data_IF_015465871766
#
_entry.id   IF_015465871766
#
_cell.length_a   1.000
_cell.length_b   1.000
_cell.length_c   1.000
_cell.angle_alpha   90.00
_cell.angle_beta   90.00
_cell.angle_gamma   90.00
#
_symmetry.space_group_name_H-M   'P 1'
#
loop_
_entity.id
_entity.type
_entity.pdbx_description
1 polymer ?
#
# COMPACT_ATOMS: atom_id res chain seq x y z
N UNK A 1 35.34 4.01 -49.99
CA UNK A 1 35.32 4.47 -48.62
C UNK A 1 34.15 5.37 -48.79
N UNK A 2 33.33 4.78 -47.65
CA UNK A 2 32.42 5.50 -46.93
C UNK A 2 31.84 4.79 -45.71
N UNK A 3 32.71 4.54 -44.70
CA UNK A 3 32.44 3.73 -43.64
C UNK A 3 31.34 3.82 -42.99
N UNK A 4 30.76 2.93 -42.50
CA UNK A 4 30.04 2.48 -41.28
C UNK A 4 29.10 3.86 -40.39
N UNK A 5 27.75 4.04 -40.97
CA UNK A 5 27.01 4.06 -39.92
C UNK A 5 25.34 3.25 -39.50
N UNK A 6 26.56 2.21 -38.78
CA UNK A 6 25.86 1.35 -37.68
C UNK A 6 26.38 1.07 -36.75
N UNK A 7 27.28 1.71 -35.89
CA UNK A 7 27.59 1.58 -34.25
C UNK A 7 27.01 2.55 -33.54
N UNK A 8 27.28 1.88 -32.83
CA UNK A 8 26.62 2.90 -31.32
C UNK A 8 25.22 2.85 -30.64
N UNK A 9 24.40 1.90 -30.50
CA UNK A 9 23.28 1.50 -29.81
C UNK A 9 23.82 0.55 -29.07
N UNK A 10 25.38 0.04 -28.47
CA UNK A 10 25.43 -1.15 -27.78
C UNK A 10 26.27 -0.63 -26.84
N UNK A 11 26.15 0.21 -25.88
CA UNK A 11 26.57 0.21 -23.90
C UNK A 11 25.01 0.97 -24.27
N UNK A 12 24.81 0.02 -22.76
CA UNK A 12 24.19 1.09 -21.20
C UNK A 12 22.82 0.56 -21.35
N UNK A 13 22.25 -0.67 -21.91
CA UNK A 13 21.00 -0.82 -21.05
C UNK A 13 21.51 -1.26 -19.68
N UNK A 14 21.75 -0.37 -18.73
CA UNK A 14 21.69 -0.45 -17.56
C UNK A 14 20.53 -0.57 -16.92
N UNK A 15 20.52 -1.99 -17.09
CA UNK A 15 19.59 -2.56 -16.22
C UNK A 15 19.89 -2.39 -14.59
N UNK A 16 18.75 -1.13 -13.91
CA UNK A 16 19.52 -0.73 -12.98
C UNK A 16 18.54 -1.68 -12.06
N UNK A 17 19.57 -2.70 -11.38
CA UNK A 17 18.91 -3.21 -10.46
C UNK A 17 18.59 -2.59 -9.72
N UNK A 18 17.58 -2.40 -8.92
CA UNK A 18 17.35 -1.50 -7.73
C UNK A 18 16.82 -2.43 -6.84
N UNK A 19 18.15 -2.86 -6.14
CA UNK A 19 18.37 -3.41 -4.73
C UNK A 19 17.13 -2.33 -3.51
N UNK A 20 16.14 -2.75 -3.72
CA UNK A 20 15.25 -2.51 -2.62
C UNK A 20 15.90 -2.95 -1.42
N UNK A 21 15.72 -2.48 0.20
CA UNK A 21 16.18 -2.84 1.66
C UNK A 21 14.90 -2.79 2.28
N UNK A 22 14.55 -3.74 2.83
CA UNK A 22 13.85 -3.44 4.31
C UNK A 22 13.45 -2.29 4.78
N UNK A 23 12.17 -1.59 4.49
CA UNK A 23 11.83 -0.43 5.03
C UNK A 23 11.03 -0.26 6.37
N UNK A 24 11.62 0.47 7.22
CA UNK A 24 10.35 1.23 8.34
C UNK A 24 9.91 2.20 8.28
N UNK A 25 8.35 2.14 8.13
CA UNK A 25 7.29 3.57 8.06
C UNK A 25 7.16 3.68 9.18
N UNK A 26 7.10 4.89 10.11
CA UNK A 26 7.03 5.37 11.29
C UNK A 26 5.76 6.21 10.74
N UNK A 27 3.97 5.98 10.84
CA UNK A 27 3.35 6.81 11.11
C UNK A 27 2.40 7.90 12.28
N UNK A 28 2.37 8.29 11.83
CA UNK A 28 1.94 9.65 13.23
C UNK A 28 0.40 9.36 13.33
N UNK A 29 0.25 9.46 14.96
CA UNK A 29 -1.37 9.47 14.94
C UNK A 29 -2.44 10.38 14.75
N UNK A 30 -3.10 9.45 13.60
CA UNK A 30 -4.22 9.87 13.07
C UNK A 30 -4.23 10.35 11.51
N UNK A 31 -2.91 10.30 11.06
CA UNK A 31 -2.26 10.06 9.81
C UNK A 31 -2.50 8.73 8.78
N UNK A 32 -4.08 8.83 8.30
CA UNK A 32 -4.63 7.80 7.33
C UNK A 32 -4.16 7.85 6.23
N UNK A 33 -3.41 8.95 5.56
CA UNK A 33 -3.33 9.22 4.26
C UNK A 33 -1.91 8.64 4.09
N UNK A 34 -1.18 8.43 5.60
CA UNK A 34 0.48 8.57 5.51
C UNK A 34 0.51 7.01 5.75
N UNK A 35 -0.45 6.49 6.64
CA UNK A 35 -0.37 4.94 6.95
C UNK A 35 -1.01 4.40 5.26
N UNK A 36 -2.54 4.94 4.59
CA UNK A 36 -2.39 4.63 3.39
C UNK A 36 -1.03 4.37 2.26
N UNK A 37 -0.17 5.40 2.25
CA UNK A 37 0.84 5.57 1.48
C UNK A 37 2.23 4.42 1.72
N UNK A 38 2.61 4.43 3.20
CA UNK A 38 3.10 3.41 3.37
C UNK A 38 2.68 1.50 3.07
N UNK A 39 1.50 1.62 2.95
CA UNK A 39 0.65 0.35 2.77
C UNK A 39 0.96 0.10 1.44
N UNK A 40 1.05 1.05 0.10
CA UNK A 40 0.94 1.22 -1.01
C UNK A 40 2.58 1.03 -1.39
N UNK A 41 3.31 1.71 -0.65
CA UNK A 41 4.69 1.55 -0.97
C UNK A 41 5.27 0.02 -0.15
N UNK A 42 5.21 -0.07 0.31
CA UNK A 42 5.04 -2.01 1.39
C UNK A 42 4.49 -2.95 0.11
N UNK A 43 3.39 -2.47 -0.41
CA UNK A 43 2.83 -3.60 -1.44
C UNK A 43 3.74 -3.08 -2.34
N UNK A 44 4.61 -2.60 -3.41
CA UNK A 44 5.46 -2.78 -4.14
C UNK A 44 7.06 -3.11 -4.23
N UNK A 45 7.11 -2.90 -2.46
CA UNK A 45 8.47 -3.71 -2.06
C UNK A 45 8.36 -4.96 -2.25
N UNK A 46 10.03 -5.41 -2.57
CA UNK A 46 10.02 -6.90 -2.63
C UNK A 46 10.68 -6.96 -1.68
N UNK A 47 10.78 -6.29 -0.32
CA UNK A 47 11.40 -6.66 0.74
C UNK A 47 10.74 -6.79 2.17
N UNK A 48 10.77 -7.51 2.98
CA UNK A 48 10.05 -7.50 4.59
C UNK A 48 10.12 -6.40 5.25
N UNK A 49 8.92 -5.60 4.69
CA UNK A 49 8.68 -4.04 5.72
C UNK A 49 8.34 -4.19 6.62
N UNK A 50 8.23 -2.98 7.56
CA UNK A 50 7.17 -2.64 9.05
C UNK A 50 6.83 -1.43 8.84
N UNK A 51 5.44 -1.40 8.84
CA UNK A 51 4.94 -0.16 9.67
C UNK A 51 4.41 -0.12 10.84
N UNK A 52 5.16 1.02 11.68
CA UNK A 52 5.00 1.26 13.39
C UNK A 52 3.88 2.45 12.92
N UNK A 53 2.89 1.79 14.00
CA UNK A 53 1.45 3.35 14.45
C UNK A 53 2.30 4.01 15.37
N UNK A 54 1.94 4.88 15.76
CA UNK A 54 2.10 5.82 16.95
C UNK A 54 1.42 5.00 18.08
N UNK A 55 1.85 4.90 19.21
CA UNK A 55 1.66 3.96 20.38
C UNK A 55 0.66 4.96 20.66
N UNK A 56 -0.44 3.65 21.41
CA UNK A 56 -2.04 4.08 21.05
C UNK A 56 -3.17 5.35 20.44
N UNK A 57 -2.18 5.70 19.43
CA UNK A 57 -2.75 6.00 18.10
C UNK A 57 -4.26 5.80 17.52
N UNK A 58 -4.96 6.47 16.73
CA UNK A 58 -6.62 6.86 17.10
C UNK A 58 -6.21 7.25 15.30
N UNK A 59 -6.87 6.06 14.20
CA UNK A 59 -6.67 5.97 13.10
C UNK A 59 -8.25 5.76 12.34
N UNK A 60 -9.33 7.67 12.03
CA UNK A 60 -10.38 7.40 12.35
C UNK A 60 -10.24 7.47 10.49
N UNK A 61 -10.91 6.58 9.81
CA UNK A 61 -10.78 6.33 8.51
C UNK A 61 -12.43 6.87 7.95
N UNK A 62 -12.44 8.05 7.23
CA UNK A 62 -13.91 8.35 6.72
C UNK A 62 -13.93 7.49 5.13
N UNK A 63 -15.23 7.54 5.32
CA UNK A 63 -15.70 6.46 4.25
C UNK A 63 -14.91 6.84 2.55
N UNK A 64 -14.01 5.71 2.46
CA UNK A 64 -13.63 5.76 0.93
C UNK A 64 -12.07 6.39 1.51
N UNK A 65 -10.94 6.33 2.12
CA UNK A 65 -10.26 6.69 2.20
C UNK A 65 -8.88 6.10 1.46
N UNK A 66 -9.26 5.29 0.44
CA UNK A 66 -8.51 4.76 -0.56
C UNK A 66 -9.36 4.64 -1.72
N UNK A 67 -9.15 5.81 -2.41
CA UNK A 67 -9.73 6.45 -4.04
C UNK A 67 -8.91 5.62 -5.21
N UNK A 68 -9.22 4.01 -4.96
CA UNK A 68 -9.01 3.30 -6.20
C UNK A 68 -8.85 2.10 -6.80
N UNK A 69 -9.28 1.35 -5.69
CA UNK A 69 -9.83 0.40 -5.28
C UNK A 69 -11.23 -0.18 -5.12
N UNK A 70 -11.86 -0.80 -5.75
CA UNK A 70 -12.98 -1.59 -5.48
C UNK A 70 -12.33 -2.66 -5.13
N UNK A 71 -12.80 -3.65 -4.00
CA UNK A 71 -12.99 -4.79 -3.42
C UNK A 71 -14.16 -5.46 -3.48
N UNK A 72 -13.99 -6.88 -4.17
CA UNK A 72 -15.01 -7.86 -4.09
C UNK A 72 -15.49 -8.42 -2.38
N UNK A 73 -16.29 -7.86 -1.70
CA UNK A 73 -16.91 -8.64 -0.60
C UNK A 73 -16.89 -10.16 -0.94
N UNK A 74 -17.37 -10.90 0.53
CA UNK A 74 -17.75 -11.91 0.10
C UNK A 74 -19.04 -12.43 -0.22
N UNK A 75 -20.05 -11.21 -0.52
CA UNK A 75 -21.17 -11.36 -1.14
C UNK A 75 -21.36 -10.95 -2.09
N UNK A 76 -20.18 -10.60 -3.16
CA UNK A 76 -19.99 -10.99 -4.85
C UNK A 76 -20.18 -9.17 -4.83
N UNK A 77 -20.74 -8.00 -3.93
CA UNK A 77 -20.82 -6.62 -3.88
C UNK A 77 -19.61 -6.03 -4.30
N UNK A 78 -19.11 -4.99 -4.88
CA UNK A 78 -17.98 -4.32 -5.24
C UNK A 78 -18.11 -3.33 -4.36
N UNK A 79 -17.18 -2.55 -3.83
CA UNK A 79 -17.27 -1.21 -3.19
C UNK A 79 -15.79 -0.43 -2.53
N UNK A 80 -16.01 0.76 -2.33
CA UNK A 80 -14.66 1.23 -1.38
C UNK A 80 -14.27 0.61 -0.51
N UNK A 81 -12.76 0.16 -0.72
CA UNK A 81 -11.69 0.05 0.68
C UNK A 81 -11.40 1.20 1.32
N UNK A 82 -11.31 0.76 3.23
CA UNK A 82 -10.72 1.66 3.52
C UNK A 82 -9.13 1.77 3.26
N UNK A 83 -8.63 0.82 3.23
CA UNK A 83 -6.63 0.46 2.46
C UNK A 83 -6.77 -0.05 1.56
N UNK A 84 -5.40 0.14 1.00
CA UNK A 84 -4.96 -0.73 0.12
C UNK A 84 -5.41 -2.62 0.51
N UNK A 85 -5.51 -3.59 -0.62
CA UNK A 85 -5.49 -4.48 -0.52
C UNK A 85 -3.65 -5.28 -0.52
N UNK A 86 -3.20 -5.44 0.83
CA UNK A 86 -2.17 -6.15 0.77
C UNK A 86 -1.67 -7.15 0.15
N UNK A 87 -0.80 -6.74 -1.15
CA UNK A 87 -0.70 -8.25 -2.33
C UNK A 87 0.82 -8.06 -2.39
N UNK A 88 1.62 -7.61 -1.11
CA UNK A 88 3.00 -7.84 -1.51
C UNK A 88 3.57 -9.46 -1.29
N UNK A 89 3.96 -9.42 -2.01
CA UNK A 89 5.21 -11.19 -2.28
C UNK A 89 6.01 -11.38 -0.97
N UNK A 90 6.24 -10.63 -0.23
CA UNK A 90 7.37 -10.56 1.09
C UNK A 90 6.75 -10.18 1.85
N UNK A 91 6.73 -9.94 3.07
CA UNK A 91 6.79 -9.92 4.50
C UNK A 91 6.06 -8.09 4.85
N UNK A 92 4.76 -8.39 4.93
CA UNK A 92 4.85 -7.15 5.37
C UNK A 92 4.04 -7.08 7.18
N UNK A 93 4.78 -6.47 8.41
CA UNK A 93 4.89 -6.44 9.69
C UNK A 93 3.57 -5.21 9.76
N UNK A 94 2.77 -5.26 10.25
CA UNK A 94 2.48 -4.15 10.91
C UNK A 94 1.82 -4.01 12.36
N UNK A 95 2.81 -3.12 13.26
CA UNK A 95 2.66 -3.14 14.80
C UNK A 95 1.92 -1.77 14.77
N UNK A 96 1.16 -2.30 15.48
CA UNK A 96 -0.17 -1.50 16.07
C UNK A 96 0.34 -0.70 17.18
N UNK A 97 1.29 -1.34 18.59
CA UNK A 97 1.40 -0.62 19.23
C UNK A 97 -0.20 0.43 19.93
N UNK A 98 -0.87 -0.74 20.05
CA UNK A 98 -2.33 -0.33 20.80
C UNK A 98 -2.86 0.62 20.20
N UNK A 99 -2.38 0.92 19.10
CA UNK A 99 -3.48 1.63 18.32
C UNK A 99 -5.06 1.43 17.89
N UNK A 100 -5.80 2.25 17.67
CA UNK A 100 -7.03 1.72 17.34
C UNK A 100 -7.34 2.34 16.01
N UNK A 101 -7.61 1.55 14.95
CA UNK A 101 -8.31 2.12 13.39
C UNK A 101 -9.80 1.99 13.58
N UNK A 102 -10.38 3.16 13.40
CA UNK A 102 -11.49 3.47 13.52
C UNK A 102 -12.34 3.92 12.09
N UNK A 103 -13.48 2.49 11.30
CA UNK A 103 -14.10 2.98 10.51
C UNK A 103 -15.50 3.42 10.80
N UNK A 104 -15.99 4.82 10.75
CA UNK A 104 -17.52 4.98 11.53
C UNK A 104 -18.34 4.63 10.78
N UNK A 105 -18.34 4.10 9.45
CA UNK A 105 -19.26 3.20 8.42
C UNK A 105 -20.02 2.50 8.93
N UNK A 106 -21.51 2.84 9.60
CA UNK A 106 -22.07 1.57 9.88
C UNK A 106 -23.08 1.29 8.89
N UNK A 107 -22.33 0.43 7.66
CA UNK A 107 -23.18 -0.48 6.98
C UNK A 107 -23.97 -0.96 7.14
N UNK A 108 -25.70 -0.55 7.39
CA UNK A 108 -26.74 -1.04 7.60
C UNK A 108 -26.99 -1.81 6.92
N UNK A 109 -26.79 -3.44 6.87
CA UNK A 109 -27.24 -4.05 5.38
C UNK A 109 -29.03 -4.29 6.01
N UNK A 110 -29.79 -3.87 5.44
CA UNK A 110 -31.22 -3.73 5.58
C UNK A 110 -31.80 -4.66 4.93
N UNK A 111 -31.31 -5.84 4.51
CA UNK A 111 -31.53 -7.40 3.88
C UNK A 111 -31.72 -8.33 4.83
N UNK A 112 -33.09 -8.39 5.84
CA UNK A 112 -33.80 -9.40 6.74
C UNK A 112 -35.17 -8.64 6.59
N UNK A 113 -35.45 -8.74 5.29
CA UNK A 113 -37.09 -8.97 4.94
C UNK A 113 -37.23 -9.79 4.25
#
# INVERSE_FOLDING_TARGET
MKTLTRLFILIGCVLSFQFSFAKTYNVVNGDVAGLIRAMEEANSSSQDDEILLAPNGLYIVSSAGFVGAEGFWNDGSEGPLAFPLISNRSKLIINGRGATIKNPINRHYSDFS
#
